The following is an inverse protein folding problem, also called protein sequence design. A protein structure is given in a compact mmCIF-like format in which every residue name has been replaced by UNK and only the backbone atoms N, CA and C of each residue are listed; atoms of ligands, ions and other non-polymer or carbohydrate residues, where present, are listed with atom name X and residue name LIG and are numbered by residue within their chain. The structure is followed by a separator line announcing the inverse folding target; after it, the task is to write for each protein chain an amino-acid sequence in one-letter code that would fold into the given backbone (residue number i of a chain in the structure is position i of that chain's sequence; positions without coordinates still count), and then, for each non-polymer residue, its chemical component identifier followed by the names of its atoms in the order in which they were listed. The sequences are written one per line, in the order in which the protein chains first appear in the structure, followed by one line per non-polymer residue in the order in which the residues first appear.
data_IF_350632648375
#
_entry.id   IF_350632648375
#
_cell.length_a   1.000
_cell.length_b   1.000
_cell.length_c   1.000
_cell.angle_alpha   90.00
_cell.angle_beta   90.00
_cell.angle_gamma   90.00
#
_symmetry.space_group_name_H-M   'P 1'
#
loop_
_entity.id
_entity.type
_entity.pdbx_description
1 polymer ?
#
# COMPACT_ATOMS: atom_id res chain seq x y z
N UNK A 1 21.56 15.94 9.63
CA UNK A 1 21.66 14.81 9.57
C UNK A 1 21.11 14.09 10.91
N UNK A 2 20.50 13.34 10.97
CA UNK A 2 19.58 12.96 12.06
C UNK A 2 17.96 12.90 12.66
N UNK A 3 17.17 12.61 11.99
CA UNK A 3 16.01 12.57 12.03
C UNK A 3 15.23 11.53 11.61
N UNK A 4 15.60 10.76 10.72
CA UNK A 4 15.31 9.76 9.66
C UNK A 4 15.31 8.53 10.14
N UNK A 5 16.46 8.23 11.15
CA UNK A 5 17.24 7.13 11.91
C UNK A 5 15.94 7.07 12.92
N UNK A 6 15.12 7.28 13.09
CA UNK A 6 14.04 7.17 15.02
C UNK A 6 12.97 6.48 13.93
N UNK A 7 12.34 6.88 13.13
CA UNK A 7 11.07 6.79 12.31
C UNK A 7 11.35 5.31 12.28
N UNK A 8 11.99 4.86 11.85
CA UNK A 8 12.34 3.56 10.93
C UNK A 8 12.15 2.54 12.14
N UNK A 9 12.74 2.39 12.95
CA UNK A 9 12.67 1.61 14.05
C UNK A 9 11.49 1.60 14.79
N UNK A 10 10.28 2.51 14.82
CA UNK A 10 8.99 2.88 15.63
C UNK A 10 8.50 1.62 14.26
N UNK A 11 7.21 0.64 15.15
CA UNK A 11 6.27 0.23 14.20
C UNK A 11 5.31 1.14 13.48
N UNK A 12 4.77 0.48 12.68
CA UNK A 12 3.59 1.04 11.61
C UNK A 12 2.63 1.85 12.97
N UNK A 13 1.83 0.84 13.57
CA UNK A 13 1.16 1.28 14.55
C UNK A 13 1.40 2.41 15.32
N UNK A 14 2.84 2.25 15.85
CA UNK A 14 3.29 3.46 16.66
C UNK A 14 3.29 4.92 16.06
N UNK A 15 3.82 4.64 15.06
CA UNK A 15 3.84 5.85 13.91
C UNK A 15 2.36 6.19 13.51
N UNK A 16 1.37 5.65 13.57
CA UNK A 16 -0.06 6.25 12.96
C UNK A 16 -0.14 6.91 14.38
N UNK A 17 -0.27 6.31 15.19
CA UNK A 17 -0.70 6.59 16.54
C UNK A 17 0.08 8.16 17.21
N UNK A 18 1.24 8.01 17.14
CA UNK A 18 1.55 9.54 17.22
C UNK A 18 1.44 10.55 16.07
N UNK A 19 1.26 9.84 14.73
CA UNK A 19 0.72 11.20 13.58
C UNK A 19 -0.46 11.62 14.04
N UNK A 20 -1.70 10.40 14.49
CA UNK A 20 -2.94 10.94 15.19
C UNK A 20 -3.06 11.84 16.65
N UNK A 21 -2.02 11.65 17.21
CA UNK A 21 -2.26 12.87 18.67
C UNK A 21 -1.62 13.64 18.29
N UNK A 22 -0.44 13.96 17.28
CA UNK A 22 -0.01 15.06 16.88
C UNK A 22 -0.87 16.05 16.05
N UNK A 23 -1.74 15.48 15.50
CA UNK A 23 -3.01 16.15 14.58
C UNK A 23 -3.98 16.60 15.81
N UNK A 24 -4.22 16.04 16.44
CA UNK A 24 -5.25 16.28 17.97
C UNK A 24 -4.84 17.20 18.70
N UNK A 25 -3.23 17.91 19.01
CA UNK A 25 -3.19 18.86 19.56
C UNK A 25 -2.97 20.25 18.89
N UNK A 26 -3.60 19.78 17.18
CA UNK A 26 -3.18 21.69 16.85
C UNK A 26 -4.43 22.36 16.70
N UNK A 27 -5.92 21.47 17.12
CA UNK A 27 -7.01 22.03 17.47
C UNK A 27 -7.61 22.74 15.82
N UNK A 28 -7.20 22.40 15.08
CA UNK A 28 -8.01 22.87 13.97
C UNK A 28 -9.13 22.04 13.38
N UNK A 29 -9.71 21.76 14.44
CA UNK A 29 -11.37 21.12 14.06
C UNK A 29 -10.41 19.50 13.13
N UNK A 30 -11.85 19.25 12.52
CA UNK A 30 -11.55 18.07 11.74
C UNK A 30 -11.42 18.01 10.24
N UNK A 31 -10.25 18.26 9.87
CA UNK A 31 -9.18 18.09 8.63
C UNK A 31 -9.48 16.74 7.95
N UNK A 32 -9.21 16.87 7.01
CA UNK A 32 -9.27 15.43 6.29
C UNK A 32 -7.86 14.88 6.27
N UNK A 33 -6.93 15.07 6.90
CA UNK A 33 -5.65 14.34 7.98
C UNK A 33 -6.13 13.78 9.08
N UNK A 34 -6.93 14.35 10.22
CA UNK A 34 -7.57 14.05 10.81
C UNK A 34 -8.29 12.88 10.84
N UNK A 35 -9.16 12.92 10.23
CA UNK A 35 -10.31 12.14 9.70
C UNK A 35 -9.38 10.86 9.08
N UNK A 36 -8.75 10.70 8.30
CA UNK A 36 -8.18 9.59 7.55
C UNK A 36 -7.13 9.14 8.50
N UNK A 37 -6.56 9.88 9.23
CA UNK A 37 -5.77 8.86 10.78
C UNK A 37 -6.83 8.23 11.35
N UNK A 38 -7.85 8.97 11.98
CA UNK A 38 -8.45 8.03 12.13
C UNK A 38 -9.14 6.77 12.03
N UNK A 39 -9.62 7.15 10.23
CA UNK A 39 -9.80 5.52 9.79
C UNK A 39 -8.69 4.61 9.85
N UNK A 40 -7.20 5.08 9.62
CA UNK A 40 -6.40 3.96 9.47
C UNK A 40 -6.31 3.33 10.84
N UNK A 41 -6.19 3.99 12.17
CA UNK A 41 -6.14 3.97 13.67
C UNK A 41 -7.14 3.07 13.89
N UNK A 42 -8.26 3.09 13.54
CA UNK A 42 -9.75 2.17 13.03
C UNK A 42 -9.14 0.56 12.69
N UNK A 43 -9.09 0.94 11.90
CA UNK A 43 -8.64 -0.21 10.25
C UNK A 43 -7.52 -1.16 11.27
N UNK A 44 -6.39 -0.52 12.16
CA UNK A 44 -5.23 -1.41 12.55
C UNK A 44 -6.09 -1.94 13.93
N UNK A 45 -6.68 -1.52 14.90
CA UNK A 45 -7.95 -1.92 15.56
C UNK A 45 -8.21 -3.08 15.16
N UNK A 46 -9.11 -3.13 14.65
CA UNK A 46 -9.92 -4.32 13.98
C UNK A 46 -8.91 -5.46 13.80
N UNK A 47 -8.15 -5.01 12.82
CA UNK A 47 -6.94 -5.99 12.67
C UNK A 47 -6.24 -6.82 13.88
N UNK A 48 -5.96 -6.10 15.05
CA UNK A 48 -4.99 -6.06 16.14
C UNK A 48 -6.41 -7.66 17.16
N UNK A 49 -7.54 -7.04 17.32
CA UNK A 49 -8.56 -7.68 17.74
C UNK A 49 -8.91 -8.99 16.93
N UNK A 50 -8.87 -9.06 15.50
CA UNK A 50 -8.71 -10.51 15.26
C UNK A 50 -7.52 -11.07 15.18
N UNK A 51 -6.52 -10.56 15.04
CA UNK A 51 -5.05 -11.20 15.44
C UNK A 51 -5.14 -11.62 16.63
N UNK A 52 -5.68 -11.14 18.20
CA UNK A 52 -5.53 -11.11 19.21
C UNK A 52 -6.84 -12.49 19.26
N UNK A 53 -7.49 -12.60 18.53
CA UNK A 53 -8.86 -13.93 18.60
C UNK A 53 -8.24 -15.12 18.01
N UNK A 54 -7.41 -14.99 17.14
CA UNK A 54 -6.70 -16.37 16.73
C UNK A 54 -5.30 -16.42 17.31
N UNK A 55 -5.17 -16.09 18.92
CA UNK A 55 -4.06 -16.60 19.77
C UNK A 55 -2.66 -15.40 19.83
N UNK A 56 -2.90 -14.52 18.98
CA UNK A 56 -1.88 -13.77 18.60
C UNK A 56 -1.68 -12.73 19.47
N UNK A 57 -0.52 -12.90 20.69
CA UNK A 57 -1.00 -11.66 21.99
C UNK A 57 -0.37 -10.79 21.70
N UNK A 58 0.76 -10.06 20.65
CA UNK A 58 1.11 -9.04 20.48
C UNK A 58 0.22 -8.30 19.36
N UNK A 59 -0.70 -8.94 18.72
CA UNK A 59 -1.60 -8.04 17.89
C UNK A 59 -0.87 -8.28 15.96
N UNK A 60 -1.75 -7.59 15.38
CA UNK A 60 -1.08 -7.71 14.08
C UNK A 60 0.16 -7.07 13.60
N UNK A 61 1.27 -8.20 13.07
CA UNK A 61 2.52 -7.46 12.55
C UNK A 61 2.34 -6.35 11.46
N UNK A 62 3.48 -5.78 11.54
CA UNK A 62 3.56 -4.18 10.83
C UNK A 62 3.64 -4.39 9.04
N UNK A 63 3.37 -6.28 8.64
CA UNK A 63 3.27 -6.70 7.84
C UNK A 63 1.30 -6.54 7.13
N UNK A 64 1.16 -6.94 8.26
CA UNK A 64 -0.64 -6.83 7.96
C UNK A 64 -1.16 -5.71 8.41
N UNK A 65 -0.40 -4.55 8.64
CA UNK A 65 -0.86 -3.76 9.04
C UNK A 65 -0.38 -2.38 7.44
N UNK A 66 0.17 -2.86 6.89
CA UNK A 66 1.18 -2.81 4.91
C UNK A 66 -0.47 -2.97 4.44
N UNK A 67 -0.78 -4.29 4.87
CA UNK A 67 -1.93 -4.81 3.72
C UNK A 67 -3.16 -3.70 4.20
N UNK A 68 -3.34 -3.50 5.08
CA UNK A 68 -4.59 -2.81 5.47
C UNK A 68 -4.33 -0.90 4.61
N UNK A 69 -3.15 -0.68 4.41
CA UNK A 69 -2.49 0.48 3.83
C UNK A 69 -2.88 0.28 2.62
N UNK A 70 -2.39 -0.69 2.49
CA UNK A 70 -2.69 -0.99 0.31
C UNK A 70 -4.17 -1.07 0.05
N UNK A 71 -4.89 -1.82 0.92
CA UNK A 71 -6.39 -1.81 0.89
C UNK A 71 -7.00 -0.42 0.88
N UNK A 72 -6.64 0.57 1.47
CA UNK A 72 -6.84 1.51 1.58
C UNK A 72 -6.92 2.58 1.02
N UNK A 73 -5.13 1.70 0.14
CA UNK A 73 -5.13 3.42 -1.18
C UNK A 73 -6.12 2.67 -1.88
N UNK A 74 -5.91 1.39 -2.20
CA UNK A 74 -6.97 0.66 -3.70
C UNK A 74 -8.47 0.98 -3.71
N UNK A 75 -8.92 1.34 -2.50
CA UNK A 75 -10.66 1.54 -2.10
C UNK A 75 -10.48 2.71 -2.57
N UNK A 76 -9.73 3.74 -1.95
CA UNK A 76 -9.84 5.28 -2.78
C UNK A 76 -9.49 5.90 -3.94
N UNK A 77 -8.37 4.90 -4.97
CA UNK A 77 -8.27 4.69 -6.04
C UNK A 77 -9.56 4.77 -6.62
N UNK A 78 -10.08 3.39 -6.71
CA UNK A 78 -11.27 3.14 -7.28
C UNK A 78 -11.80 4.43 -6.84
N UNK A 79 -12.92 4.52 -5.67
CA UNK A 79 -13.78 5.92 -5.41
C UNK A 79 -13.50 7.17 -6.26
N UNK A 80 -12.11 7.59 -6.23
CA UNK A 80 -11.29 8.40 -7.09
C UNK A 80 -11.85 8.76 -8.49
N UNK A 81 -11.93 7.46 -9.26
CA UNK A 81 -12.14 6.94 -10.48
C UNK A 81 -13.41 6.95 -10.68
N UNK A 82 -14.52 6.56 -9.93
CA UNK A 82 -16.05 6.46 -9.92
C UNK A 82 -16.55 8.32 -9.85
N UNK A 83 -15.46 8.55 -9.29
CA UNK A 83 -16.47 10.44 -8.98
C UNK A 83 -15.59 11.22 -9.89
N UNK A 84 -14.66 10.64 -10.56
CA UNK A 84 -13.96 11.54 -11.92
C UNK A 84 -15.29 10.62 -13.04
N UNK A 85 -15.68 10.28 -13.35
CA UNK A 85 -16.63 9.43 -14.42
C UNK A 85 -18.32 9.76 -13.98
N UNK A 86 -18.26 10.23 -12.52
CA UNK A 86 -19.48 10.99 -12.48
C UNK A 86 -19.70 12.39 -12.38
N UNK A 87 -18.31 13.21 -12.84
CA UNK A 87 -18.70 14.44 -12.94
C UNK A 87 -17.89 15.08 -11.59
N UNK A 88 -17.69 14.12 -10.37
CA UNK A 88 -17.70 14.82 -8.66
C UNK A 88 -16.50 15.07 -8.49
N UNK A 89 -15.80 16.35 -9.21
CA UNK A 89 -14.25 16.21 -9.20
C UNK A 89 -13.72 16.49 -7.88
N UNK A 90 -14.36 17.45 -6.84
CA UNK A 90 -14.42 17.86 -5.44
C UNK A 90 -14.19 16.89 -4.50
N UNK A 91 -14.87 15.79 -4.62
CA UNK A 91 -14.92 14.05 -3.92
C UNK A 91 -13.97 13.39 -4.59
N UNK A 92 -13.77 13.45 -5.74
CA UNK A 92 -12.00 12.83 -6.65
C UNK A 92 -10.95 13.51 -5.87
N UNK A 93 -10.57 14.65 -5.80
CA UNK A 93 -9.96 15.16 -5.13
C UNK A 93 -9.25 14.87 -3.60
N UNK A 94 -10.94 15.13 -3.18
CA UNK A 94 -10.37 14.35 -1.83
C UNK A 94 -10.02 12.94 -1.51
N UNK A 95 -10.63 11.98 -2.40
CA UNK A 95 -10.23 10.76 -1.96
C UNK A 95 -8.49 10.94 -2.37
N UNK A 96 -7.93 11.94 -3.38
CA UNK A 96 -6.87 11.83 -3.52
C UNK A 96 -5.57 12.47 -2.66
N UNK A 97 -6.52 13.04 -1.72
CA UNK A 97 -5.35 13.64 -0.55
C UNK A 97 -5.45 12.47 0.78
N UNK A 98 -6.39 12.28 0.72
CA UNK A 98 -6.44 10.67 2.13
C UNK A 98 -5.34 9.72 1.19
N UNK A 99 -5.75 9.33 -0.34
CA UNK A 99 -4.58 8.41 -0.85
C UNK A 99 -2.79 9.17 -0.29
N UNK A 100 -2.95 10.46 -0.67
CA UNK A 100 -1.56 10.74 0.15
C UNK A 100 -1.18 11.02 1.49
N UNK A 101 -1.70 11.05 2.68
CA UNK A 101 -2.08 10.94 3.96
C UNK A 101 -1.51 9.74 3.76
N UNK A 102 -2.31 8.67 3.96
CA UNK A 102 -1.46 7.29 3.85
C UNK A 102 -0.29 6.56 3.31
N UNK A 103 -0.34 7.24 2.13
CA UNK A 103 1.14 6.99 1.08
C UNK A 103 2.16 7.14 2.25
N UNK A 104 2.27 8.52 2.94
CA UNK A 104 3.25 8.45 4.21
C UNK A 104 3.77 8.14 4.98
N UNK A 105 2.46 6.48 5.78
CA UNK A 105 3.46 5.72 6.16
C UNK A 105 3.87 4.75 5.46
N UNK A 106 3.99 4.33 4.17
CA UNK A 106 4.11 3.39 3.72
C UNK A 106 5.68 3.75 2.89
N UNK A 107 6.98 2.74 2.85
CA UNK A 107 7.85 3.23 1.99
C UNK A 107 7.90 3.69 0.55
N UNK A 108 8.58 4.28 0.55
CA UNK A 108 8.58 4.92 -1.14
C UNK A 108 8.28 3.74 -2.22
N UNK A 109 7.29 3.72 -3.07
CA UNK A 109 7.78 2.68 -3.74
C UNK A 109 8.85 2.42 -4.68
N UNK A 110 8.54 1.17 -5.52
CA UNK A 110 9.90 1.19 -6.36
C UNK A 110 9.71 2.28 -7.52
N UNK A 111 10.66 3.06 -8.07
CA UNK A 111 10.29 3.39 -9.42
C UNK A 111 10.33 2.75 -10.18
N UNK A 112 10.11 2.82 -11.50
CA UNK A 112 9.61 2.34 -12.94
C UNK A 112 10.33 1.48 -12.96
N UNK A 113 11.77 1.79 -13.02
CA UNK A 113 12.77 1.37 -14.09
C UNK A 113 13.38 0.10 -12.69
N UNK A 114 13.25 0.17 -11.32
CA UNK A 114 13.51 -0.76 -10.34
C UNK A 114 12.55 -1.81 -10.36
N UNK A 115 11.41 -1.33 -10.22
CA UNK A 115 9.89 -1.82 -10.57
C UNK A 115 10.26 -3.05 -11.51
N UNK A 116 10.13 -2.55 -13.23
CA UNK A 116 10.26 -3.59 -14.78
C UNK A 116 11.53 -4.81 -13.91
N UNK A 117 12.71 -4.24 -13.29
CA UNK A 117 14.02 -4.71 -12.87
C UNK A 117 13.64 -6.37 -12.03
N UNK A 118 12.86 -6.01 -10.82
CA UNK A 118 12.06 -6.76 -10.24
C UNK A 118 11.17 -8.15 -10.51
N UNK A 119 10.19 -6.87 -11.16
CA UNK A 119 9.27 -8.16 -12.15
C UNK A 119 9.78 -8.70 -13.48
N UNK A 120 10.89 -8.14 -14.23
CA UNK A 120 11.48 -9.64 -14.64
C UNK A 120 12.39 -10.96 -13.87
N UNK A 121 12.85 -10.25 -12.84
CA UNK A 121 13.68 -11.35 -11.79
C UNK A 121 12.53 -12.18 -11.39
N UNK A 122 11.49 -11.85 -10.42
CA UNK A 122 10.34 -12.67 -10.39
C UNK A 122 10.04 -13.34 -11.07
N UNK A 123 9.93 -12.92 -12.64
CA UNK A 123 9.17 -14.09 -13.12
C UNK A 123 10.51 -15.24 -13.75
N UNK A 124 11.69 -14.88 -14.08
CA UNK A 124 12.29 -15.53 -14.24
C UNK A 124 12.69 -16.50 -13.49
N UNK A 125 13.00 -16.14 -11.99
CA UNK A 125 13.14 -17.30 -11.10
C UNK A 125 12.12 -17.79 -10.96
N UNK A 126 10.41 -17.80 -11.06
CA UNK A 126 9.50 -18.84 -10.85
C UNK A 126 9.26 -19.64 -12.29
N UNK A 127 10.05 -19.00 -13.56
CA UNK A 127 9.81 -19.88 -14.47
C UNK A 127 8.57 -19.60 -15.37
N UNK A 128 7.39 -18.08 -15.01
CA UNK A 128 6.11 -18.08 -14.72
C UNK A 128 6.43 -17.70 -16.85
N UNK A 129 5.34 -18.14 -17.45
CA UNK A 129 5.55 -17.62 -18.80
C UNK A 129 4.09 -17.59 -19.61
N UNK A 130 2.87 -17.50 -18.50
CA UNK A 130 1.61 -17.14 -18.92
C UNK A 130 0.94 -16.65 -17.85
N UNK A 131 0.14 -15.65 -18.37
CA UNK A 131 -0.87 -14.86 -17.63
C UNK A 131 -1.85 -15.79 -16.31
N UNK A 132 -1.40 -17.00 -16.25
CA UNK A 132 -2.28 -17.70 -15.06
C UNK A 132 -1.59 -17.16 -13.88
N UNK A 133 -0.09 -17.40 -13.95
CA UNK A 133 0.94 -17.23 -13.19
C UNK A 133 1.33 -15.88 -12.07
N UNK A 134 0.38 -14.72 -13.06
CA UNK A 134 0.69 -13.45 -12.48
C UNK A 134 0.32 -13.19 -11.12
N UNK A 135 -0.94 -14.24 -10.71
CA UNK A 135 -0.80 -14.40 -8.85
C UNK A 135 -0.03 -14.51 -8.09
N UNK A 136 0.39 -15.42 -8.67
CA UNK A 136 2.04 -16.30 -7.98
C UNK A 136 3.35 -15.44 -8.10
N UNK A 137 3.46 -14.62 -9.39
CA UNK A 137 4.33 -13.52 -9.43
C UNK A 137 4.17 -12.22 -8.51
N UNK A 138 2.85 -11.79 -8.13
CA UNK A 138 2.73 -10.53 -7.44
C UNK A 138 2.94 -10.80 -6.16
N UNK A 139 2.52 -12.09 -5.60
CA UNK A 139 2.38 -12.71 -4.09
C UNK A 139 3.83 -12.77 -3.84
N UNK A 140 4.79 -13.23 -4.89
CA UNK A 140 6.35 -13.22 -4.90
C UNK A 140 7.18 -11.84 -4.56
N UNK A 141 6.66 -10.85 -5.72
CA UNK A 141 6.89 -9.86 -5.55
C UNK A 141 6.54 -9.15 -4.81
N UNK A 142 5.51 -9.08 -3.70
CA UNK A 142 5.13 -8.11 -2.93
C UNK A 142 5.96 -9.05 -1.65
N UNK A 143 6.63 -10.08 -1.12
CA UNK A 143 7.27 -10.93 -0.14
C UNK A 143 8.99 -10.12 -0.29
N UNK A 144 9.09 -10.07 -1.51
CA UNK A 144 11.02 -9.68 -1.79
C UNK A 144 10.77 -7.64 -1.35
N UNK A 145 9.61 -7.41 -1.51
CA UNK A 145 9.51 -5.83 -2.02
C UNK A 145 8.87 -5.37 -0.55
N UNK A 146 8.46 -6.30 0.75
CA UNK A 146 7.22 -5.23 1.34
C UNK A 146 7.02 -3.80 1.40
N UNK A 147 5.70 -3.97 0.75
CA UNK A 147 4.93 -2.06 0.87
C UNK A 147 5.94 -1.25 0.21
N UNK A 148 6.60 -1.79 -0.73
CA UNK A 148 7.59 -0.77 -2.00
C UNK A 148 6.96 -1.03 -3.38
N UNK A 149 5.30 -2.16 -3.32
CA UNK A 149 5.38 -2.43 -4.68
C UNK A 149 3.46 -1.69 -4.58
N UNK A 150 3.53 -0.79 -5.81
CA UNK A 150 2.26 -0.48 -5.84
C UNK A 150 1.17 -1.84 -6.94
N UNK A 151 0.34 -2.02 -5.99
CA UNK A 151 -0.84 -3.19 -7.09
C UNK A 151 -1.02 -3.02 -7.88
N UNK A 152 -1.49 -1.70 -8.29
CA UNK A 152 -1.96 -1.64 -10.00
C UNK A 152 -0.78 -0.94 -10.69
N UNK A 153 -0.05 -0.71 -10.70
CA UNK A 153 1.28 -0.46 -11.80
C UNK A 153 1.87 -1.35 -11.87
N UNK A 154 2.17 -2.19 -10.62
CA UNK A 154 3.02 -3.76 -10.79
C UNK A 154 2.59 -4.74 -11.27
N UNK A 155 0.89 -4.74 -11.50
CA UNK A 155 -0.18 -5.51 -12.16
C UNK A 155 -0.03 -5.22 -14.02
N UNK A 156 0.25 -4.27 -14.04
CA UNK A 156 0.63 -3.23 -15.77
C UNK A 156 1.71 -4.05 -15.80
N UNK A 157 2.49 -3.79 -15.53
CA UNK A 157 4.35 -4.24 -15.91
C UNK A 157 3.94 -5.65 -15.63
N UNK A 158 3.88 -6.69 -14.51
CA UNK A 158 3.77 -8.10 -14.68
C UNK A 158 2.85 -8.56 -15.98
N UNK A 159 2.00 -7.75 -16.01
CA UNK A 159 1.43 -8.59 -17.64
C UNK A 159 1.87 -8.18 -18.97
N UNK A 160 2.75 -6.76 -18.74
CA UNK A 160 3.37 -6.82 -20.36
C UNK A 160 4.75 -7.54 -19.94
N UNK A 161 5.06 -8.08 -18.97
CA UNK A 161 6.23 -9.12 -19.38
C UNK A 161 5.93 -10.40 -19.55
N UNK A 162 4.78 -10.89 -18.98
CA UNK A 162 3.98 -12.24 -19.11
C UNK A 162 3.93 -12.13 -20.83
N UNK A 163 3.35 -11.42 -21.13
CA UNK A 163 2.69 -11.41 -22.56
C UNK A 163 3.87 -11.30 -23.37
N UNK A 164 5.09 -10.21 -23.44
CA UNK A 164 6.18 -10.11 -23.95
C UNK A 164 7.19 -11.16 -24.30
N UNK A 165 7.15 -11.85 -23.37
CA UNK A 165 8.02 -13.41 -23.65
C UNK A 165 7.43 -14.30 -24.67
N UNK A 166 5.92 -14.10 -24.46
CA UNK A 166 5.58 -14.86 -25.87
C UNK A 166 5.54 -14.62 -27.10
N UNK A 167 6.46 -13.62 -27.41
CA UNK A 167 6.75 -13.00 -28.93
C UNK A 167 8.05 -12.77 -28.99
N UNK A 168 9.20 -13.29 -27.56
CA UNK A 168 10.15 -14.29 -28.21
C UNK A 168 10.56 -15.33 -28.02
N UNK A 169 9.77 -16.00 -27.90
CA UNK A 169 9.41 -17.75 -27.96
C UNK A 169 9.05 -18.63 -29.39
N UNK A 170 9.01 -17.52 -30.53
CA UNK A 170 8.59 -17.64 -31.56
C UNK A 170 9.58 -17.47 -32.70
#
# INVERSE_FOLDING_TARGET
MGQEDKSDMMSLKARVAQALNAEREKDEGCTTRLSTLRLIDAAIRDRDVCARGRGDSEGCPDADVRNVLDTMIAQRETAAREHDDAGRIEDAIREREEIDIIRKFLPEPLGTKALEAAVEEVVDDLGATKLKDIGRCMSALKQRYPGKIESGTAGKVMRKALTGQKAAAK
#
